data_IF_802956392044
#
_entry.id   IF_802956392044
#
_cell.length_a   1.000
_cell.length_b   1.000
_cell.length_c   1.000
_cell.angle_alpha   90.00
_cell.angle_beta   90.00
_cell.angle_gamma   90.00
#
_symmetry.space_group_name_H-M   'P 1'
#
loop_
_entity.id
_entity.type
_entity.pdbx_description
1 polymer ?
#
# COMPACT_ATOMS: atom_id res chain seq x y z
N UNK A 1 -24.27 43.67 20.89
CA UNK A 1 -25.02 43.25 20.50
C UNK A 1 -24.36 42.68 18.93
N UNK A 2 -23.40 41.63 18.64
CA UNK A 2 -23.95 40.80 17.28
C UNK A 2 -24.45 39.42 17.67
N UNK A 3 -25.46 38.83 17.09
CA UNK A 3 -25.57 37.60 16.94
C UNK A 3 -25.35 37.33 15.20
N UNK A 4 -24.88 36.85 14.88
CA UNK A 4 -25.21 35.23 14.05
C UNK A 4 -24.41 34.39 13.77
N UNK A 5 -25.09 33.00 13.98
CA UNK A 5 -24.44 32.08 13.90
C UNK A 5 -24.79 31.03 13.07
N UNK A 6 -23.70 30.59 12.05
CA UNK A 6 -23.53 29.49 11.37
C UNK A 6 -22.69 28.54 12.05
N UNK A 7 -23.03 28.02 12.73
CA UNK A 7 -22.29 26.62 13.03
C UNK A 7 -22.15 25.12 12.15
N UNK A 8 -21.82 24.92 11.01
CA UNK A 8 -21.93 23.96 10.34
C UNK A 8 -22.05 22.59 11.24
N UNK A 9 -22.64 21.77 11.73
CA UNK A 9 -22.33 20.60 12.09
C UNK A 9 -21.82 19.64 11.25
N UNK A 10 -19.92 19.37 12.09
CA UNK A 10 -19.57 18.29 11.97
C UNK A 10 -19.95 16.86 12.36
N UNK A 11 -21.13 16.21 11.47
CA UNK A 11 -21.98 14.69 11.74
C UNK A 11 -20.00 13.97 11.99
N UNK A 12 -19.71 13.73 13.57
CA UNK A 12 -18.79 12.81 13.38
C UNK A 12 -19.11 11.81 13.26
N UNK A 13 -19.59 10.75 12.21
CA UNK A 13 -19.73 9.28 12.06
C UNK A 13 -18.71 8.38 13.19
N UNK A 14 -19.40 7.43 13.67
CA UNK A 14 -18.90 7.00 14.32
C UNK A 14 -18.08 5.70 13.63
N UNK A 15 -16.67 5.91 14.09
CA UNK A 15 -15.78 4.89 13.47
C UNK A 15 -16.40 3.50 14.18
N UNK A 16 -16.41 2.54 13.03
CA UNK A 16 -16.48 1.05 12.82
C UNK A 16 -14.87 0.39 12.76
N UNK A 17 -14.27 0.49 14.50
CA UNK A 17 -13.18 0.01 14.57
C UNK A 17 -13.88 -1.67 14.11
N UNK A 18 -13.31 -2.64 13.46
CA UNK A 18 -13.27 -3.90 13.04
C UNK A 18 -11.69 -3.81 13.35
N UNK A 19 -11.41 -4.20 14.51
CA UNK A 19 -10.31 -5.12 15.03
C UNK A 19 -10.19 -6.35 15.06
N UNK A 20 -9.84 -7.13 13.99
CA UNK A 20 -9.31 -7.92 13.69
C UNK A 20 -8.23 -8.15 14.26
N UNK A 21 -8.58 -8.70 15.65
CA UNK A 21 -7.68 -9.38 17.11
C UNK A 21 -8.30 -10.58 16.70
N UNK A 22 -7.24 -11.66 17.10
CA UNK A 22 -7.59 -13.23 16.98
C UNK A 22 -8.18 -13.60 18.05
N UNK A 23 -9.05 -15.13 18.29
CA UNK A 23 -9.52 -16.25 18.41
C UNK A 23 -10.93 -16.05 18.70
N UNK A 24 -11.25 -16.46 17.77
CA UNK A 24 -12.91 -17.22 17.75
C UNK A 24 -13.35 -17.68 16.82
N UNK A 25 -13.54 -19.08 16.43
CA UNK A 25 -14.21 -19.93 16.07
C UNK A 25 -15.81 -19.41 15.46
N UNK A 26 -16.09 -18.87 14.72
CA UNK A 26 -17.76 -18.69 14.53
C UNK A 26 -17.73 -18.41 13.18
N UNK A 27 -18.05 -19.53 12.84
CA UNK A 27 -18.77 -19.99 11.63
C UNK A 27 -19.86 -19.09 11.51
N UNK A 28 -19.46 -17.93 10.50
CA UNK A 28 -20.73 -17.43 9.70
C UNK A 28 -21.20 -17.89 8.53
N UNK A 29 -22.17 -18.09 8.23
CA UNK A 29 -23.12 -19.29 7.00
C UNK A 29 -22.77 -18.82 5.82
N UNK A 30 -22.25 -19.35 4.94
CA UNK A 30 -22.47 -19.07 3.41
C UNK A 30 -22.53 -18.34 2.27
N UNK A 31 -21.38 -18.57 1.40
CA UNK A 31 -20.93 -18.90 0.24
C UNK A 31 -19.39 -18.70 -0.11
N UNK A 32 -18.93 -19.85 -0.64
CA UNK A 32 -17.79 -20.27 -0.83
C UNK A 32 -16.30 -20.22 0.46
N UNK A 33 -16.54 -21.30 0.85
CA UNK A 33 -15.59 -21.51 1.96
C UNK A 33 -14.73 -21.68 1.77
N UNK A 34 -13.68 -20.82 0.98
CA UNK A 34 -12.35 -20.68 0.59
C UNK A 34 -11.28 -20.22 1.95
N UNK A 35 -9.81 -20.56 1.82
CA UNK A 35 -9.17 -20.13 2.96
C UNK A 35 -9.27 -18.73 2.89
N UNK A 36 -8.85 -17.86 3.94
CA UNK A 36 -8.59 -16.73 3.96
C UNK A 36 -7.32 -16.32 4.84
N UNK A 37 -6.10 -15.20 4.54
CA UNK A 37 -5.40 -15.14 4.83
C UNK A 37 -5.28 -15.39 6.34
N UNK A 38 -4.12 -15.17 7.30
CA UNK A 38 -3.83 -15.46 8.52
C UNK A 38 -2.65 -14.12 9.22
N UNK A 39 -3.33 -14.43 9.84
CA UNK A 39 -2.16 -12.70 11.09
C UNK A 39 -1.45 -13.47 11.80
N UNK A 40 0.24 -13.27 11.75
CA UNK A 40 0.63 -14.03 12.58
C UNK A 40 1.88 -13.53 13.32
N UNK A 41 2.09 -13.76 14.52
CA UNK A 41 3.87 -13.50 14.88
C UNK A 41 4.68 -14.44 14.50
N UNK A 42 5.81 -13.45 14.25
CA UNK A 42 7.09 -13.57 14.02
C UNK A 42 8.28 -12.69 13.98
N UNK A 43 9.20 -12.84 13.44
CA UNK A 43 10.57 -12.25 13.10
C UNK A 43 11.11 -11.43 11.81
N UNK A 44 10.97 -10.50 12.09
CA UNK A 44 11.26 -9.80 10.85
C UNK A 44 13.03 -9.66 10.85
N UNK A 45 13.27 -9.87 9.63
CA UNK A 45 15.01 -9.72 10.00
C UNK A 45 15.31 -8.39 8.56
N UNK A 46 16.64 -7.87 8.88
CA UNK A 46 17.17 -6.95 7.40
C UNK A 46 18.34 -7.35 7.69
N UNK A 47 18.84 -8.05 6.77
CA UNK A 47 20.42 -8.32 6.27
C UNK A 47 20.65 -7.34 5.47
N UNK A 48 22.03 -6.66 5.77
CA UNK A 48 22.70 -5.26 4.60
C UNK A 48 24.33 -6.58 4.94
N UNK A 49 24.32 -6.03 3.40
CA UNK A 49 26.07 -7.32 3.02
C UNK A 49 26.24 -6.00 2.28
N UNK A 50 27.82 -5.83 2.72
CA UNK A 50 28.72 -5.04 1.76
C UNK A 50 28.84 -5.47 0.18
N UNK A 51 28.43 -4.17 -0.57
CA UNK A 51 29.01 -4.74 -2.25
C UNK A 51 30.01 -3.49 -2.88
N UNK A 52 30.44 -3.70 -3.94
CA UNK A 52 31.01 -2.78 -4.52
C UNK A 52 30.05 -1.47 -5.14
N UNK A 53 28.78 -1.67 -4.89
CA UNK A 53 27.98 -0.52 -5.49
C UNK A 53 26.97 -0.38 -4.12
N UNK A 54 27.25 -0.53 -2.62
CA UNK A 54 26.89 -0.08 -1.46
C UNK A 54 26.73 -1.65 -0.35
N UNK A 55 25.45 -1.87 -0.45
CA UNK A 55 24.56 -3.08 0.12
C UNK A 55 23.38 -4.08 -0.28
N UNK A 56 23.68 -5.00 -0.34
CA UNK A 56 22.53 -5.93 -1.08
C UNK A 56 21.93 -5.84 0.37
N UNK A 57 20.50 -5.58 0.29
CA UNK A 57 19.53 -5.56 1.73
C UNK A 57 18.83 -6.94 0.81
N UNK A 58 18.57 -7.44 1.94
CA UNK A 58 17.14 -8.17 1.93
C UNK A 58 16.22 -8.47 3.71
N UNK A 59 15.13 -8.32 3.27
CA UNK A 59 14.29 -8.17 4.19
C UNK A 59 13.27 -10.07 4.37
N UNK A 60 12.99 -10.16 5.55
CA UNK A 60 12.64 -11.46 5.81
C UNK A 60 11.46 -11.53 6.64
N UNK A 61 10.28 -12.39 6.47
CA UNK A 61 9.36 -12.57 7.80
C UNK A 61 9.47 -13.80 8.29
N UNK A 62 9.81 -14.61 8.84
CA UNK A 62 9.88 -15.34 9.97
C UNK A 62 8.69 -16.11 10.75
N UNK A 63 7.86 -17.04 10.74
CA UNK A 63 7.10 -17.29 11.67
C UNK A 63 6.69 -18.72 11.47
N UNK A 64 6.91 -19.45 11.91
CA UNK A 64 6.19 -21.24 12.50
C UNK A 64 4.65 -21.50 12.02
N UNK A 65 3.94 -20.04 12.21
CA UNK A 65 2.53 -20.34 12.13
C UNK A 65 2.31 -20.47 10.62
N UNK A 66 3.27 -19.70 9.60
CA UNK A 66 3.29 -19.31 8.45
C UNK A 66 3.79 -21.20 7.89
N UNK A 67 4.86 -21.79 8.46
CA UNK A 67 5.44 -22.98 8.08
C UNK A 67 3.96 -24.02 8.50
N UNK A 68 2.75 -24.02 9.46
CA UNK A 68 1.93 -25.26 9.43
C UNK A 68 1.17 -24.96 8.44
N UNK A 69 1.08 -23.67 8.27
CA UNK A 69 -0.42 -23.66 7.41
C UNK A 69 0.10 -23.40 5.67
N UNK A 70 1.28 -23.27 5.18
CA UNK A 70 1.54 -22.88 3.97
C UNK A 70 2.75 -24.07 3.81
N UNK A 71 3.53 -24.48 4.36
CA UNK A 71 5.00 -25.03 4.06
C UNK A 71 6.04 -24.29 4.15
N UNK A 72 5.56 -23.01 4.26
CA UNK A 72 6.77 -21.91 3.97
C UNK A 72 7.10 -21.06 5.45
N UNK A 73 8.22 -21.44 6.07
CA UNK A 73 9.01 -20.73 7.51
C UNK A 73 8.87 -19.29 7.43
N UNK A 74 9.79 -18.88 5.86
CA UNK A 74 10.43 -17.71 6.11
C UNK A 74 9.82 -16.98 4.51
N UNK A 75 9.55 -16.04 4.48
CA UNK A 75 8.99 -15.06 3.54
C UNK A 75 10.34 -14.32 3.38
N UNK A 76 10.77 -14.35 2.02
CA UNK A 76 11.71 -13.43 1.37
C UNK A 76 11.41 -12.15 0.46
N UNK A 77 11.24 -11.46 1.03
CA UNK A 77 10.45 -9.87 0.28
C UNK A 77 12.33 -9.71 -1.06
N UNK A 78 11.76 -8.69 -1.62
CA UNK A 78 12.67 -7.98 -2.83
C UNK A 78 14.08 -7.46 -2.43
N UNK A 79 15.61 -8.07 -2.99
CA UNK A 79 17.01 -7.94 -2.91
C UNK A 79 17.18 -6.80 -3.29
N UNK A 80 17.13 -5.12 -2.59
CA UNK A 80 17.23 -4.11 -3.81
C UNK A 80 18.89 -3.76 -3.05
N UNK A 81 19.58 -3.48 -4.68
CA UNK A 81 21.03 -2.55 -3.84
C UNK A 81 20.74 -1.03 -3.32
N UNK A 82 21.14 -0.97 -1.91
CA UNK A 82 20.86 0.27 -1.13
C UNK A 82 22.55 0.86 -1.50
N UNK A 83 22.26 2.13 -1.64
CA UNK A 83 23.80 3.07 -2.11
C UNK A 83 24.26 3.02 -0.92
N UNK A 84 25.48 3.42 -0.75
CA UNK A 84 26.44 3.41 0.41
C UNK A 84 25.72 4.92 1.17
N UNK A 85 25.81 5.76 0.42
CA UNK A 85 24.85 7.19 1.07
C UNK A 85 23.64 6.97 1.60
N UNK A 86 22.61 6.07 1.15
CA UNK A 86 21.48 5.94 1.78
C UNK A 86 21.37 4.60 3.00
N UNK A 87 22.51 3.88 3.28
CA UNK A 87 22.83 3.14 3.96
C UNK A 87 22.60 3.41 5.48
N UNK A 88 21.78 3.20 6.71
CA UNK A 88 22.05 3.76 7.63
C UNK A 88 24.05 3.64 8.30
N UNK A 89 23.90 4.70 8.92
CA UNK A 89 24.79 5.08 9.44
C UNK A 89 25.71 3.79 10.66
N UNK A 90 24.96 2.76 11.11
CA UNK A 90 25.70 1.54 12.06
C UNK A 90 26.04 0.47 10.80
N UNK A 91 25.16 0.42 10.08
CA UNK A 91 25.20 -0.27 8.44
C UNK A 91 26.78 0.19 7.89
N UNK A 92 26.82 1.71 7.39
CA UNK A 92 27.85 2.32 7.15
C UNK A 92 29.28 1.93 7.62
N UNK A 93 29.32 1.96 8.78
CA UNK A 93 30.16 2.10 10.23
C UNK A 93 31.13 0.57 10.13
N UNK A 94 30.08 -0.56 9.56
CA UNK A 94 30.37 -1.94 9.62
C UNK A 94 31.32 -2.63 8.51
N UNK A 95 32.69 -3.24 8.38
CA UNK A 95 32.93 -4.03 7.32
C UNK A 95 32.44 -5.29 7.28
N UNK A 96 31.62 -5.70 8.09
CA UNK A 96 30.97 -7.19 8.09
C UNK A 96 29.21 -7.05 7.59
N UNK A 97 28.50 -8.11 7.17
CA UNK A 97 26.80 -7.95 6.94
C UNK A 97 26.48 -7.41 8.32
N UNK A 98 25.43 -6.65 8.27
CA UNK A 98 24.82 -6.14 9.55
C UNK A 98 23.37 -6.79 9.43
N UNK A 99 23.00 -7.60 10.45
CA UNK A 99 21.73 -7.99 10.37
C UNK A 99 20.86 -7.33 11.70
N UNK A 100 19.44 -7.01 11.18
CA UNK A 100 18.66 -6.59 12.44
C UNK A 100 17.25 -7.33 12.98
N UNK A 101 17.29 -7.48 13.90
CA UNK A 101 15.67 -8.40 13.85
C UNK A 101 15.40 -7.89 15.40
N UNK A 102 13.76 -8.16 14.72
CA UNK A 102 12.76 -7.24 15.64
C UNK A 102 11.83 -8.26 15.53
N UNK A 103 10.76 -8.32 16.76
CA UNK A 103 9.42 -8.86 16.69
C UNK A 103 8.34 -8.31 16.02
N UNK A 104 7.73 -8.63 14.99
CA UNK A 104 6.68 -8.39 14.31
C UNK A 104 5.73 -9.27 13.45
N UNK A 105 4.70 -8.75 13.49
CA UNK A 105 2.91 -9.51 13.33
C UNK A 105 3.06 -9.13 11.86
N UNK A 106 2.83 -10.06 10.88
CA UNK A 106 2.54 -9.92 9.63
C UNK A 106 0.93 -10.71 9.24
N UNK A 107 0.47 -9.73 7.98
CA UNK A 107 -1.07 -10.64 7.54
C UNK A 107 -0.40 -11.70 6.37
N UNK A 108 -0.36 -12.82 6.65
CA UNK A 108 0.30 -13.18 5.25
C UNK A 108 -0.81 -14.56 4.94
N UNK A 109 -1.39 -14.36 3.22
CA UNK A 109 -1.54 -15.38 2.71
C UNK A 109 -1.26 -15.33 0.71
N UNK A 110 -2.03 -16.26 0.15
CA UNK A 110 -1.67 -16.31 -1.20
C UNK A 110 -2.66 -15.41 -2.10
N UNK A 111 -2.55 -15.15 -3.11
CA UNK A 111 -3.07 -14.10 -3.38
C UNK A 111 -4.72 -14.19 -3.22
N UNK A 112 -4.99 -15.30 -4.09
CA UNK A 112 -6.58 -15.76 -3.78
C UNK A 112 -7.36 -15.23 -2.35
N UNK A 113 -6.55 -15.47 -1.72
CA UNK A 113 -6.62 -15.34 0.04
C UNK A 113 -7.20 -13.88 0.21
N UNK A 114 -6.01 -13.17 -0.22
CA UNK A 114 -6.51 -12.27 -0.30
C UNK A 114 -7.55 -11.33 -1.10
N UNK A 115 -7.32 -11.81 -2.60
CA UNK A 115 -8.86 -11.17 -3.18
C UNK A 115 -10.36 -11.22 -2.04
N UNK A 116 -10.47 -13.07 -1.73
CA UNK A 116 -11.67 -13.08 -0.82
C UNK A 116 -11.63 -12.32 0.62
N UNK A 117 -10.49 -12.00 0.94
CA UNK A 117 -10.39 -11.39 2.36
C UNK A 117 -11.15 -9.90 1.98
N UNK A 118 -10.74 -8.93 0.72
CA UNK A 118 -11.35 -7.84 0.57
C UNK A 118 -12.68 -7.79 -0.17
N UNK A 119 -12.67 -8.65 -0.59
CA UNK A 119 -14.09 -9.09 -1.44
C UNK A 119 -14.73 -8.73 0.04
N UNK A 120 -14.95 -9.35 1.25
CA UNK A 120 -15.69 -9.69 2.46
C UNK A 120 -15.53 -8.22 2.77
N UNK A 121 -14.44 -7.75 2.99
CA UNK A 121 -14.98 -6.05 3.61
C UNK A 121 -15.52 -5.18 2.54
N UNK A 122 -15.59 -5.21 0.79
CA UNK A 122 -16.31 -4.62 0.01
C UNK A 122 -17.68 -4.36 0.21
N UNK A 123 -18.41 -6.21 0.34
CA UNK A 123 -19.29 -6.26 0.51
C UNK A 123 -20.14 -4.77 1.50
N UNK A 124 -19.36 -4.47 2.45
CA UNK A 124 -19.72 -3.57 3.44
C UNK A 124 -20.17 -1.88 2.73
N UNK A 125 -18.96 -2.12 1.77
CA UNK A 125 -18.06 -0.43 1.32
C UNK A 125 -19.46 -0.07 0.06
N UNK A 126 -20.03 1.21 -0.23
CA UNK A 126 -21.09 1.47 -1.10
C UNK A 126 -20.03 2.49 -2.02
N UNK A 127 -20.02 2.30 -3.15
CA UNK A 127 -19.36 3.34 -4.10
C UNK A 127 -17.92 2.68 -4.45
N UNK A 128 -17.19 1.95 -3.76
CA UNK A 128 -15.76 1.60 -3.94
C UNK A 128 -16.33 0.06 -4.34
N UNK A 129 -15.65 -0.58 -5.47
CA UNK A 129 -15.17 -2.19 -5.93
C UNK A 129 -13.64 -2.23 -6.06
N UNK A 130 -12.84 -1.34 -5.81
CA UNK A 130 -11.63 -1.47 -5.93
C UNK A 130 -10.43 -2.48 -4.90
N UNK A 131 -8.99 -2.43 -5.54
CA UNK A 131 -8.30 -3.07 -4.55
C UNK A 131 -7.86 -2.15 -2.93
N UNK A 132 -7.84 -2.93 -1.66
CA UNK A 132 -8.00 -1.93 -0.43
C UNK A 132 -6.71 -1.97 -0.46
N UNK A 133 -5.93 -2.84 -0.44
CA UNK A 133 -4.30 -3.02 -0.47
C UNK A 133 -3.55 -3.41 -1.38
N UNK A 134 -2.48 -3.09 -0.78
CA UNK A 134 -0.91 -3.87 -1.58
C UNK A 134 -0.10 -4.77 -1.06
N UNK A 135 0.65 -5.33 -1.60
CA UNK A 135 1.14 -6.56 -0.88
C UNK A 135 2.27 -6.83 -1.26
N UNK A 136 3.56 -7.15 -0.84
CA UNK A 136 4.90 -7.88 -1.16
C UNK A 136 4.73 -9.25 -1.19
N UNK A 137 5.26 -10.06 -2.40
CA UNK A 137 5.92 -11.32 -2.69
C UNK A 137 6.86 -11.97 -2.31
N UNK A 138 6.64 -13.63 -2.07
CA UNK A 138 7.83 -14.24 -1.74
C UNK A 138 8.55 -13.91 -3.12
N UNK A 139 10.34 -13.48 -3.10
CA UNK A 139 11.00 -13.58 -4.26
C UNK A 139 11.41 -15.00 -4.75
N UNK A 140 11.07 -15.77 -3.69
CA UNK A 140 11.85 -17.24 -4.25
C UNK A 140 10.64 -18.07 -4.94
N UNK A 141 9.25 -17.61 -4.55
CA UNK A 141 7.87 -18.31 -4.84
C UNK A 141 7.50 -17.80 -6.13
N UNK A 142 7.53 -17.57 -7.44
CA UNK A 142 6.77 -16.73 -8.19
C UNK A 142 5.68 -17.69 -8.90
N UNK A 143 5.10 -18.41 -8.21
CA UNK A 143 3.46 -18.90 -8.90
C UNK A 143 2.22 -18.14 -8.93
N UNK A 144 1.53 -18.34 -9.40
CA UNK A 144 -0.12 -17.76 -8.80
C UNK A 144 -0.84 -17.93 -7.86
N UNK A 145 -0.12 -18.89 -7.24
CA UNK A 145 -0.45 -19.48 -5.68
C UNK A 145 0.61 -18.52 -4.62
N UNK A 146 1.11 -17.14 -5.32
CA UNK A 146 1.87 -16.72 -4.75
C UNK A 146 1.92 -16.17 -2.89
N UNK A 147 2.41 -16.52 -2.12
CA UNK A 147 2.45 -16.16 -0.84
C UNK A 147 3.08 -14.70 -0.52
N UNK A 148 2.17 -14.15 -0.43
CA UNK A 148 2.39 -12.64 0.15
C UNK A 148 2.11 -12.31 1.28
N UNK A 149 2.55 -10.85 1.41
CA UNK A 149 1.75 -10.45 2.88
C UNK A 149 1.27 -8.51 2.60
N UNK A 150 0.11 -8.38 3.10
CA UNK A 150 -0.22 -7.17 3.13
C UNK A 150 0.82 -6.77 3.77
N UNK A 151 0.98 -4.91 2.92
CA UNK A 151 1.67 -4.14 3.78
C UNK A 151 1.17 -2.44 3.99
N UNK A 152 0.26 -2.17 2.93
CA UNK A 152 -0.51 -1.15 3.30
C UNK A 152 -1.77 -0.92 2.50
N UNK A 153 -2.58 -0.16 2.90
CA UNK A 153 -3.41 0.67 2.06
C UNK A 153 -3.53 1.56 1.27
N UNK A 154 -4.63 1.38 -0.16
CA UNK A 154 -4.66 1.93 -1.01
C UNK A 154 -5.46 3.02 -0.63
N UNK A 155 -4.74 4.34 -0.98
CA UNK A 155 -5.54 5.72 -0.17
C UNK A 155 -5.50 7.22 -1.39
N UNK A 156 -5.18 6.41 -2.72
CA UNK A 156 -5.58 7.94 -3.00
C UNK A 156 -6.25 6.52 -4.74
N UNK A 157 -7.06 7.55 -5.56
CA UNK A 157 -7.79 6.62 -6.38
C UNK A 157 -7.88 7.90 -7.88
N UNK A 158 -7.99 7.98 -9.36
CA UNK A 158 -8.02 8.89 -10.35
C UNK A 158 -8.78 8.05 -11.05
N UNK A 159 -10.40 8.60 -10.78
CA UNK A 159 -11.42 8.30 -11.74
C UNK A 159 -11.13 8.84 -12.94
N UNK A 160 -12.09 7.87 -13.79
CA UNK A 160 -12.02 8.30 -15.28
C UNK A 160 -12.11 9.65 -16.24
N UNK A 161 -12.96 10.47 -15.63
CA UNK A 161 -13.63 11.71 -16.01
C UNK A 161 -12.54 12.87 -15.59
N UNK A 162 -11.52 12.44 -14.95
CA UNK A 162 -10.16 12.83 -15.12
C UNK A 162 -9.52 13.07 -16.63
N UNK A 163 -9.25 11.74 -17.80
CA UNK A 163 -8.64 11.38 -18.73
C UNK A 163 -8.53 12.35 -19.74
N UNK A 164 -9.35 13.99 -20.06
CA UNK A 164 -9.84 15.30 -20.21
C UNK A 164 -7.65 15.68 -20.16
N UNK A 165 -8.10 15.69 -18.89
CA UNK A 165 -6.47 16.43 -18.20
C UNK A 165 -5.31 15.45 -18.74
N UNK A 166 -5.63 14.06 -18.24
CA UNK A 166 -4.21 13.76 -17.91
C UNK A 166 -4.27 13.11 -19.56
N UNK A 167 -4.55 12.75 -20.55
CA UNK A 167 -4.56 12.20 -21.84
C UNK A 167 -5.15 11.17 -21.74
N UNK A 168 -5.29 10.65 -23.19
CA UNK A 168 -6.38 10.09 -23.84
C UNK A 168 -5.76 8.50 -23.60
N UNK A 169 -5.01 7.95 -22.97
CA UNK A 169 -4.75 6.73 -22.37
C UNK A 169 -5.11 6.19 -21.20
N UNK A 170 -4.86 7.30 -20.00
CA UNK A 170 -5.65 7.31 -18.79
C UNK A 170 -5.04 6.01 -17.81
N UNK A 171 -3.77 5.97 -17.83
CA UNK A 171 -2.49 5.38 -17.53
C UNK A 171 -1.93 5.65 -15.85
N UNK A 172 -1.33 4.92 -15.47
CA UNK A 172 -0.29 5.53 -14.10
C UNK A 172 0.79 6.59 -14.43
N UNK A 173 1.10 6.43 -15.79
CA UNK A 173 2.30 7.23 -16.59
C UNK A 173 1.77 8.16 -16.62
N UNK A 174 0.64 8.33 -16.79
CA UNK A 174 -0.32 9.57 -17.33
C UNK A 174 -0.17 10.53 -16.27
N UNK A 175 -0.76 9.60 -15.41
CA UNK A 175 -0.89 10.44 -14.35
C UNK A 175 0.31 10.95 -12.86
N UNK A 176 1.35 9.83 -13.47
CA UNK A 176 2.91 10.52 -13.10
C UNK A 176 3.32 11.46 -13.63
N UNK A 177 2.99 11.60 -15.18
CA UNK A 177 3.42 12.91 -15.79
C UNK A 177 2.47 13.96 -15.48
N UNK A 178 1.62 14.25 -15.03
CA UNK A 178 0.44 15.25 -14.64
C UNK A 178 0.98 15.59 -13.38
N UNK A 179 1.21 14.86 -12.12
CA UNK A 179 1.93 15.31 -10.87
C UNK A 179 2.82 15.58 -11.30
N UNK A 180 4.40 15.21 -11.66
CA UNK A 180 5.74 15.78 -12.34
C UNK A 180 5.11 16.99 -12.49
N UNK A 181 4.42 17.27 -13.59
CA UNK A 181 4.71 18.31 -14.79
C UNK A 181 3.48 19.97 -13.92
N UNK A 182 2.23 19.01 -13.23
CA UNK A 182 1.32 20.25 -13.35
C UNK A 182 1.44 20.52 -11.27
N UNK A 183 1.47 19.55 -11.22
CA UNK A 183 1.94 19.24 -9.02
C UNK A 183 3.33 19.82 -8.94
N UNK A 184 4.14 19.45 -9.87
CA UNK A 184 5.77 19.65 -9.56
C UNK A 184 6.48 18.16 -8.58
N UNK A 185 5.90 17.57 -8.57
CA UNK A 185 6.33 16.28 -7.77
C UNK A 185 7.23 15.58 -8.56
N UNK A 186 8.01 16.31 -8.66
CA UNK A 186 9.62 15.71 -9.88
C UNK A 186 11.06 15.51 -9.20
N UNK A 187 10.67 15.85 -7.67
CA UNK A 187 12.11 15.35 -6.93
C UNK A 187 12.17 14.29 -6.61
N UNK A 188 12.59 13.05 -7.56
CA UNK A 188 12.61 11.53 -7.20
C UNK A 188 14.08 11.80 -6.50
N UNK A 189 14.70 10.91 -5.20
CA UNK A 189 15.03 10.44 -4.49
C UNK A 189 15.09 9.03 -4.69
N UNK A 190 16.38 8.53 -4.54
CA UNK A 190 16.93 7.34 -4.32
C UNK A 190 15.51 6.46 -3.82
N UNK A 191 15.06 5.17 -3.90
CA UNK A 191 14.06 4.08 -3.59
C UNK A 191 14.78 2.88 -3.17
N UNK A 192 14.85 2.15 -2.16
CA UNK A 192 14.34 0.94 -2.76
C UNK A 192 13.22 0.91 -2.44
N UNK A 193 12.91 -0.03 -3.75
CA UNK A 193 11.46 0.03 -4.24
C UNK A 193 11.52 -1.81 -4.32
N UNK A 194 11.19 -2.78 -3.71
CA UNK A 194 10.62 -3.92 -4.03
C UNK A 194 9.88 -3.94 -5.32
N UNK A 195 9.25 -4.79 -5.64
CA UNK A 195 7.77 -5.40 -6.56
C UNK A 195 6.90 -5.37 -5.29
N UNK A 196 5.78 -4.51 -5.52
CA UNK A 196 4.32 -4.31 -4.87
C UNK A 196 3.21 -4.46 -5.53
N UNK A 197 2.00 -5.66 -5.19
CA UNK A 197 1.30 -6.15 -6.33
C UNK A 197 -0.13 -5.61 -5.30
N UNK A 198 -1.07 -5.20 -6.51
CA UNK A 198 -2.62 -5.12 -5.73
C UNK A 198 -3.67 -6.57 -6.48
N UNK A 199 -4.78 -6.95 -5.83
CA UNK A 199 -5.44 -8.51 -6.47
C UNK A 199 -6.89 -7.29 -6.11
N UNK A 200 -7.55 -7.69 -7.33
CA UNK A 200 -8.79 -7.33 -7.49
C UNK A 200 -9.61 -8.39 -8.29
N UNK A 201 -10.57 -8.89 -8.09
CA UNK A 201 -11.03 -9.82 -9.06
C UNK A 201 -11.79 -9.28 -10.48
N UNK A 202 -12.04 -10.01 -11.25
CA UNK A 202 -12.85 -9.68 -12.59
C UNK A 202 -14.25 -10.39 -12.94
N UNK A 203 -14.80 -9.56 -14.11
CA UNK A 203 -16.13 -10.50 -14.19
C UNK A 203 -15.07 -11.97 -14.86
N UNK A 204 -14.12 -12.11 -15.62
CA UNK A 204 -13.59 -13.23 -16.27
C UNK A 204 -12.45 -13.80 -15.20
N UNK A 205 -12.19 -13.30 -14.50
CA UNK A 205 -11.08 -13.58 -13.38
C UNK A 205 -11.56 -13.62 -12.08
N UNK A 206 -12.71 -14.00 -11.43
CA UNK A 206 -13.47 -13.92 -10.19
C UNK A 206 -12.58 -14.82 -8.68
N UNK A 207 -11.46 -15.23 -9.16
CA UNK A 207 -10.14 -15.99 -8.42
C UNK A 207 -9.67 -14.35 -8.36
N UNK A 208 -8.90 -13.31 -8.60
CA UNK A 208 -7.89 -12.44 -8.63
C UNK A 208 -7.37 -12.68 -9.64
N UNK A 209 -7.09 -11.41 -10.31
CA UNK A 209 -5.98 -10.84 -11.02
C UNK A 209 -4.64 -10.55 -10.04
N UNK A 210 -4.05 -10.12 -10.33
CA UNK A 210 -2.58 -9.53 -9.34
C UNK A 210 -1.99 -8.74 -10.47
N UNK A 211 -1.48 -7.86 -10.09
CA UNK A 211 -0.87 -6.31 -11.02
C UNK A 211 0.22 -6.02 -10.12
N UNK A 212 1.28 -5.87 -10.32
CA UNK A 212 2.32 -4.93 -10.13
C UNK A 212 2.32 -3.89 -10.35
N UNK A 213 3.06 -2.80 -9.59
CA UNK A 213 3.12 -1.66 -9.90
C UNK A 213 3.54 -1.03 -11.35
N UNK A 214 2.60 0.11 -11.72
CA UNK A 214 3.09 0.59 -12.97
C UNK A 214 4.14 2.09 -13.01
N UNK A 215 3.92 2.15 -12.24
CA UNK A 215 4.82 4.26 -12.11
C UNK A 215 4.85 3.89 -10.50
N UNK A 216 5.92 5.27 -10.02
CA UNK A 216 6.27 5.82 -8.96
C UNK A 216 6.18 7.07 -9.29
N UNK A 217 5.28 8.37 -8.17
CA UNK A 217 5.56 9.65 -8.05
C UNK A 217 6.27 9.90 -6.78
N UNK A 218 7.62 10.99 -6.94
CA UNK A 218 8.16 11.37 -5.55
C UNK A 218 8.01 12.53 -5.77
N UNK A 219 8.16 13.26 -4.13
CA UNK A 219 8.14 14.91 -4.00
C UNK A 219 9.39 14.67 -2.30
N UNK A 220 9.92 15.15 -2.82
CA UNK A 220 11.28 15.15 -1.93
C UNK A 220 11.04 16.27 -0.65
N UNK A 221 10.89 15.86 0.88
CA UNK A 221 10.42 16.83 1.83
C UNK A 221 11.78 17.08 2.48
N UNK A 222 13.30 16.28 2.57
CA UNK A 222 14.66 16.50 2.90
C UNK A 222 15.18 15.77 3.66
N UNK A 223 16.39 15.60 2.88
CA UNK A 223 17.26 14.53 3.33
C UNK A 223 16.61 13.02 2.17
N UNK A 224 16.40 12.06 2.67
CA UNK A 224 15.81 11.05 2.03
C UNK A 224 14.24 10.52 2.34
N UNK A 225 14.00 11.70 3.32
CA UNK A 225 12.05 11.77 3.28
C UNK A 225 11.83 12.08 2.02
N UNK A 226 11.13 11.76 1.69
CA UNK A 226 9.83 11.95 0.59
C UNK A 226 8.42 11.70 0.67
N UNK A 227 7.50 12.74 -0.05
CA UNK A 227 6.29 12.10 -0.20
C UNK A 227 6.56 10.79 -1.54
N UNK A 228 5.61 9.72 -1.79
CA UNK A 228 5.50 8.71 -2.65
C UNK A 228 4.39 8.10 -3.07
N UNK A 229 4.09 7.79 -4.15
CA UNK A 229 3.23 6.96 -4.68
C UNK A 229 3.44 5.64 -5.04
N UNK A 230 2.80 5.07 -5.09
CA UNK A 230 3.02 4.31 -6.21
C UNK A 230 1.55 3.73 -6.42
N UNK A 231 1.97 3.94 -7.89
CA UNK A 231 0.82 3.96 -8.95
C UNK A 231 0.51 2.45 -9.53
N UNK A 232 -0.95 2.28 -9.77
CA UNK A 232 -1.37 0.40 -10.35
C UNK A 232 -2.22 0.92 -11.22
N UNK A 233 -2.15 0.34 -12.50
CA UNK A 233 -3.22 0.65 -13.31
C UNK A 233 -4.04 -0.98 -13.06
N UNK A 234 -5.22 -0.51 -13.30
CA UNK A 234 -7.08 -1.33 -13.58
C UNK A 234 -6.83 -1.63 -14.69
N UNK A 235 -7.19 -3.21 -14.56
CA UNK A 235 -8.49 -3.65 -15.79
C UNK A 235 -9.75 -2.25 -16.02
N UNK A 236 -9.88 -2.15 -17.20
CA UNK A 236 -10.94 -1.12 -17.67
C UNK A 236 -12.14 -2.11 -17.09
N UNK A 237 -12.75 -3.06 -16.31
CA UNK A 237 -13.72 -3.57 -15.77
C UNK A 237 -14.69 -3.92 -14.61
N UNK A 238 -13.50 -2.77 -13.85
CA UNK A 238 -14.31 -2.84 -12.53
C UNK A 238 -16.08 -2.26 -12.92
N UNK A 239 -16.84 -2.78 -12.63
CA UNK A 239 -17.93 -1.90 -13.21
C UNK A 239 -18.86 -0.93 -12.40
N UNK A 240 -18.46 -0.43 -11.11
CA UNK A 240 -19.02 0.84 -10.22
C UNK A 240 -18.37 1.06 -10.04
N UNK A 241 -16.89 1.41 -10.33
CA UNK A 241 -15.45 2.34 -9.62
C UNK A 241 -15.53 3.73 -10.60
N UNK A 242 -14.93 3.16 -12.37
CA UNK A 242 -14.59 4.35 -13.46
C UNK A 242 -12.97 4.70 -12.22
N UNK A 243 -12.54 3.98 -11.93
CA UNK A 243 -11.00 4.30 -11.44
C UNK A 243 -9.79 3.74 -12.09
N UNK A 244 -9.69 3.62 -13.56
CA UNK A 244 -8.52 2.99 -13.94
C UNK A 244 -7.07 3.33 -13.56
N UNK A 245 -6.60 4.26 -12.30
CA UNK A 245 -5.21 4.31 -11.87
C UNK A 245 -5.64 4.63 -9.93
N UNK A 246 -5.12 3.72 -9.44
CA UNK A 246 -5.05 3.73 -7.92
C UNK A 246 -3.77 3.83 -7.37
N UNK A 247 -3.57 4.63 -6.02
CA UNK A 247 -2.50 4.74 -5.75
C UNK A 247 -2.48 4.78 -3.82
N UNK A 248 -1.24 4.10 -3.76
CA UNK A 248 -0.46 4.34 -2.30
C UNK A 248 0.29 4.95 -2.06
N UNK A 249 0.17 5.66 -1.72
CA UNK A 249 0.58 7.45 -1.14
C UNK A 249 1.23 7.01 0.33
N UNK A 250 2.29 7.56 0.65
CA UNK A 250 3.06 7.40 1.70
C UNK A 250 4.24 8.63 2.02
N UNK A 251 4.24 8.96 3.33
CA UNK A 251 6.03 9.71 3.18
C UNK A 251 6.98 8.33 3.75
N UNK A 252 7.94 8.25 2.70
CA UNK A 252 9.21 7.11 3.27
C UNK A 252 9.99 7.95 4.68
N UNK A 253 9.81 6.94 5.07
CA UNK A 253 10.68 7.53 6.04
C UNK A 253 12.57 7.02 5.87
N UNK A 254 13.21 7.99 6.13
CA UNK A 254 14.76 8.15 5.81
C UNK A 254 15.10 7.04 5.36
N UNK A 255 15.32 5.69 6.68
CA UNK A 255 15.88 4.46 6.16
C UNK A 255 14.82 3.58 5.67
N UNK A 256 13.08 3.99 5.15
CA UNK A 256 12.32 3.17 4.49
C UNK A 256 11.59 2.01 5.77
N UNK A 257 11.76 2.33 7.00
CA UNK A 257 11.65 1.17 7.95
C UNK A 257 13.01 0.33 8.18
N UNK A 258 14.04 0.33 7.45
CA UNK A 258 14.64 -1.17 7.53
C UNK A 258 15.51 -1.23 8.28
N UNK A 259 15.31 -0.16 9.99
CA UNK A 259 16.35 -0.67 10.96
C UNK A 259 15.14 -0.17 12.01
N UNK A 260 14.30 0.79 11.79
CA UNK A 260 13.11 0.86 13.09
C UNK A 260 11.49 1.11 12.50
N UNK A 261 10.75 0.79 13.33
CA UNK A 261 9.18 0.57 12.91
C UNK A 261 8.98 2.19 12.64
N UNK A 262 9.25 2.99 12.34
CA UNK A 262 9.12 4.47 11.49
C UNK A 262 7.29 4.74 11.32
N UNK A 263 6.90 5.73 11.26
CA UNK A 263 5.93 5.88 11.22
C UNK A 263 5.19 6.22 9.35
N UNK A 264 4.76 5.39 8.39
CA UNK A 264 4.44 5.86 7.24
C UNK A 264 3.71 7.36 7.19
N UNK A 265 2.71 7.40 7.76
CA UNK A 265 1.96 8.74 7.26
C UNK A 265 0.98 8.67 6.29
N UNK A 266 0.23 7.71 5.76
CA UNK A 266 -0.85 7.39 5.16
C UNK A 266 -1.83 8.38 5.24
N UNK A 267 -2.31 8.85 6.12
CA UNK A 267 -3.43 10.20 6.25
C UNK A 267 -2.67 11.34 5.29
N UNK A 268 -1.76 11.60 5.71
CA UNK A 268 -0.53 12.87 5.66
C UNK A 268 0.01 13.13 4.25
N UNK A 269 -0.16 11.61 3.92
CA UNK A 269 0.71 11.85 2.39
C UNK A 269 -0.48 11.72 1.59
N UNK A 270 -1.76 11.48 1.76
CA UNK A 270 -2.90 11.75 1.30
C UNK A 270 -3.54 13.00 1.23
N UNK A 271 -3.69 13.84 2.07
CA UNK A 271 -3.79 15.32 2.49
C UNK A 271 -2.89 15.85 1.45
N UNK A 272 -1.62 15.46 1.42
CA UNK A 272 -0.39 16.03 0.45
C UNK A 272 -0.94 16.22 -1.15
N UNK A 273 -1.30 15.13 -1.54
CA UNK A 273 -1.39 14.92 -2.91
C UNK A 273 -2.32 15.04 -3.44
N UNK A 274 -3.84 15.09 -1.99
CA UNK A 274 -5.04 16.47 -2.61
C UNK A 274 -5.19 18.04 -2.60
N UNK A 275 -3.89 18.10 -1.71
CA UNK A 275 -3.31 19.75 -1.50
C UNK A 275 -3.33 20.05 -3.14
N UNK A 276 -2.40 18.79 -3.23
CA UNK A 276 -1.52 19.56 -5.20
C UNK A 276 -2.12 19.18 -6.00
N UNK A 277 -3.28 17.86 -5.36
CA UNK A 277 -4.01 18.23 -7.21
C UNK A 277 -5.51 19.45 -7.13
N UNK A 278 -5.65 19.69 -5.61
CA UNK A 278 -6.60 20.90 -5.55
C UNK A 278 -6.52 22.24 -6.04
N UNK A 279 -4.94 22.67 -5.81
CA UNK A 279 -4.44 23.63 -6.76
C UNK A 279 -4.75 23.60 -8.07
N UNK A 280 -4.65 22.50 -9.02
CA UNK A 280 -5.14 22.63 -10.26
C UNK A 280 -6.39 22.43 -10.75
N UNK A 281 -7.60 22.73 -9.95
CA UNK A 281 -8.62 22.62 -10.31
C UNK A 281 -9.60 21.37 -10.20
N UNK A 282 -8.58 20.26 -9.35
CA UNK A 282 -9.41 19.07 -9.57
C UNK A 282 -10.26 19.05 -8.20
N UNK A 283 -11.30 18.56 -8.23
CA UNK A 283 -12.17 18.04 -7.65
C UNK A 283 -11.55 16.69 -6.23
N UNK A 284 -12.35 16.93 -4.92
CA UNK A 284 -11.12 15.33 -4.20
C UNK A 284 -13.09 15.16 -3.53
N UNK A 285 -13.35 13.75 -3.52
CA UNK A 285 -14.34 13.14 -2.53
C UNK A 285 -13.21 11.93 -1.60
N UNK A 286 -13.44 12.53 -0.31
CA UNK A 286 -12.81 11.66 0.85
C UNK A 286 -14.24 10.12 0.69
N UNK A 287 -14.09 9.28 1.00
CA UNK A 287 -14.82 7.67 0.75
C UNK A 287 -13.83 6.77 1.97
N UNK A 288 -15.34 6.24 2.80
CA UNK A 288 -14.69 5.56 4.07
C UNK A 288 -14.45 3.84 3.32
N UNK A 289 -13.49 3.10 2.97
CA UNK A 289 -13.68 1.69 1.84
C UNK A 289 -13.18 0.61 3.20
N UNK A 290 -13.43 1.00 4.33
CA UNK A 290 -12.95 0.21 5.44
C UNK A 290 -11.44 -0.71 5.80
N UNK A 291 -10.12 -0.01 5.01
CA UNK A 291 -9.06 -0.03 4.75
C UNK A 291 -8.35 0.45 5.80
N UNK A 292 -8.48 0.68 6.76
CA UNK A 292 -7.55 1.34 8.03
C UNK A 292 -6.47 0.09 9.16
N UNK A 293 -6.84 -1.05 8.48
CA UNK A 293 -5.71 -1.86 9.11
C UNK A 293 -5.20 -1.64 10.40
N UNK A 294 -3.81 -2.42 10.71
CA UNK A 294 -2.76 -1.90 11.74
C UNK A 294 -1.85 -0.76 11.25
N UNK A 295 -2.17 -0.45 10.02
CA UNK A 295 -1.14 0.54 9.43
C UNK A 295 -1.52 2.15 10.17
N UNK A 296 -0.08 2.45 10.57
CA UNK A 296 0.06 3.53 11.33
C UNK A 296 -0.83 5.23 10.23
N UNK A 297 -1.47 5.51 11.18
CA UNK A 297 -2.41 6.91 10.13
C UNK A 297 -3.60 6.33 9.31
N UNK A 298 -3.61 5.41 8.45
CA UNK A 298 -4.39 5.18 8.12
C UNK A 298 -5.80 4.71 8.60
N UNK A 299 -7.07 5.68 8.14
CA UNK A 299 -8.16 5.93 8.33
C UNK A 299 -9.08 5.21 7.95
N UNK A 300 -8.72 4.68 6.79
CA UNK A 300 -9.68 4.13 6.13
C UNK A 300 -10.59 4.43 4.98
N UNK A 301 -9.77 5.28 4.69
CA UNK A 301 -10.29 6.35 3.78
C UNK A 301 -9.45 6.13 2.48
N UNK A 302 -10.22 6.55 1.15
CA UNK A 302 -9.48 6.89 -0.18
C UNK A 302 -9.65 8.26 -0.15
N UNK A 303 -8.98 8.94 -1.40
CA UNK A 303 -9.08 10.71 -2.05
C UNK A 303 -9.62 9.95 -3.24
N UNK A 304 -10.45 10.12 -3.66
CA UNK A 304 -11.56 10.26 -5.33
C UNK A 304 -10.92 11.40 -5.62
N UNK A 305 -10.12 11.59 -6.59
CA UNK A 305 -10.17 12.36 -7.45
C UNK A 305 -10.72 12.44 -9.00
N UNK A 306 -11.55 13.52 -9.09
CA UNK A 306 -12.19 13.92 -10.42
C UNK A 306 -12.22 15.30 -10.76
N UNK A 307 -12.71 15.47 -11.87
CA UNK A 307 -12.99 16.67 -12.93
C UNK A 307 -14.34 17.42 -11.89
#
# INVERSE_FOLDING_TARGET
MPEDSTRRQVLKGIGSAVAVGGFGSTAASGRDGGSLPITVDGRREHEYRPTADGYAHTERFVSEAMERKYGVRVLEYDRPTVPERHAPEEVRNNENPTVERFHDTATVGQFREFVRAEQQVLTQVTGYDGPLYHYAADVDNPDPSDLGEKKAPINVVWNKDLAGELGSAYSSEDVKLYMESTVGWNQADWLASGDRYVVYPTTFQPSGVVRSADADVRDRIFGFKQWHIRLYDLDSHLEEGDYPVIGQAHKDPFDHNKIQNKPWKFDSAREKVTSGLTNTGVSVELESVGNGGPFDTADGSVARYTN
#
